data_IF_215736364969
#
_entry.id   IF_215736364969
#
_cell.length_a   1.000
_cell.length_b   1.000
_cell.length_c   1.000
_cell.angle_alpha   90.00
_cell.angle_beta   90.00
_cell.angle_gamma   90.00
#
_symmetry.space_group_name_H-M   'P 1'
#
loop_
_entity.id
_entity.type
_entity.pdbx_description
1 polymer ?
#
# COMPACT_ATOMS: atom_id res chain seq x y z
N UNK A 1 -9.05 12.35 -14.96
CA UNK A 1 -7.87 11.93 -14.04
C UNK A 1 -7.73 10.77 -13.50
N UNK A 2 -6.99 10.21 -13.06
CA UNK A 2 -6.66 8.97 -12.09
C UNK A 2 -7.88 8.74 -10.96
N UNK A 3 -7.80 7.89 -10.93
CA UNK A 3 -8.93 7.57 -9.00
C UNK A 3 -8.15 7.98 -8.39
N UNK A 4 -7.19 7.15 -8.17
CA UNK A 4 -6.14 7.09 -7.28
C UNK A 4 -5.67 8.35 -7.01
N UNK A 5 -5.20 9.30 -7.67
CA UNK A 5 -5.18 10.50 -7.07
C UNK A 5 -6.19 11.53 -6.88
N UNK A 6 -7.60 11.33 -7.35
CA UNK A 6 -8.59 12.13 -7.27
C UNK A 6 -9.04 11.97 -5.38
N UNK A 7 -9.41 10.45 -5.17
CA UNK A 7 -10.46 9.72 -4.28
C UNK A 7 -9.49 8.77 -3.69
N UNK A 8 -8.49 8.16 -3.77
CA UNK A 8 -7.53 7.08 -2.87
C UNK A 8 -8.53 5.66 -3.77
N UNK A 9 -9.19 6.14 -4.79
CA UNK A 9 -9.28 4.55 -5.24
C UNK A 9 -8.91 3.56 -5.58
N UNK A 10 -8.26 2.93 -4.44
CA UNK A 10 -7.25 1.52 -5.08
C UNK A 10 -6.81 0.98 -4.41
N UNK A 11 -5.63 -0.08 -4.76
CA UNK A 11 -4.87 -1.01 -4.09
C UNK A 11 -3.51 -1.12 -4.04
N UNK A 12 -2.63 -1.18 -3.66
CA UNK A 12 -1.17 -1.42 -3.69
C UNK A 12 -0.67 -2.63 -2.47
N UNK A 13 0.58 -2.72 -2.34
CA UNK A 13 1.42 -3.95 -2.49
C UNK A 13 2.73 -3.07 -2.19
N UNK A 14 3.26 -3.82 -1.05
CA UNK A 14 4.85 -3.38 -1.05
C UNK A 14 5.92 -4.49 -0.53
N UNK A 15 6.51 -4.87 -1.20
CA UNK A 15 6.87 -5.95 -2.15
C UNK A 15 8.80 -6.17 -1.86
N UNK A 16 9.36 -7.24 -1.34
CA UNK A 16 11.09 -7.08 -1.36
C UNK A 16 11.38 -8.11 -2.11
N UNK A 17 12.54 -7.95 -3.13
CA UNK A 17 13.31 -8.37 -3.94
C UNK A 17 14.77 -8.18 -2.82
N UNK A 18 15.00 -9.74 -2.79
CA UNK A 18 16.51 -9.80 -2.07
C UNK A 18 17.38 -11.05 -2.41
N UNK A 19 18.78 -10.79 -3.07
CA UNK A 19 19.28 -11.77 -3.32
C UNK A 19 18.86 -12.38 -4.84
N UNK A 20 18.19 -11.93 -5.80
CA UNK A 20 17.30 -12.21 -6.70
C UNK A 20 16.08 -12.86 -6.14
N UNK A 21 15.88 -12.69 -5.23
CA UNK A 21 14.02 -13.59 -4.93
C UNK A 21 13.55 -12.60 -4.59
N UNK A 22 11.81 -12.46 -5.37
CA UNK A 22 11.44 -11.93 -4.38
C UNK A 22 10.07 -12.54 -3.16
N UNK A 23 10.29 -11.65 -1.74
CA UNK A 23 10.08 -12.45 -0.77
C UNK A 23 8.08 -12.72 -0.91
N UNK A 24 7.63 -13.78 -1.03
CA UNK A 24 6.40 -14.06 -0.63
C UNK A 24 5.60 -13.42 -1.21
N UNK A 25 5.84 -13.60 -2.85
CA UNK A 25 5.00 -12.84 -4.04
C UNK A 25 3.85 -13.46 -4.67
N UNK A 26 3.47 -14.97 -4.01
CA UNK A 26 2.05 -15.20 -4.09
C UNK A 26 1.43 -14.60 -3.20
N UNK A 27 1.59 -14.69 -1.75
CA UNK A 27 0.63 -14.01 -0.69
C UNK A 27 0.36 -12.44 -1.08
N UNK A 28 1.83 -11.70 -1.52
CA UNK A 28 1.26 -10.28 -1.62
C UNK A 28 0.35 -10.60 -2.69
N UNK A 29 0.38 -11.16 -4.15
CA UNK A 29 -0.53 -11.04 -5.15
C UNK A 29 -2.00 -11.78 -4.68
N UNK A 30 -2.05 -12.53 -4.18
CA UNK A 30 -3.34 -12.95 -2.98
C UNK A 30 -4.03 -11.79 -2.63
N UNK A 31 -3.39 -10.91 -1.97
CA UNK A 31 -3.67 -10.04 -1.28
C UNK A 31 -4.14 -8.52 -1.86
N UNK A 32 -3.31 -8.71 -2.79
CA UNK A 32 -3.62 -7.25 -4.09
C UNK A 32 -5.22 -7.93 -4.46
N UNK A 33 -5.59 -8.85 -5.09
CA UNK A 33 -6.02 -9.14 -6.15
C UNK A 33 -7.55 -9.45 -4.88
N UNK A 34 -7.30 -10.42 -3.49
CA UNK A 34 -8.83 -9.59 -2.60
C UNK A 34 -9.18 -8.64 -2.61
N UNK A 35 -7.94 -7.16 -2.01
CA UNK A 35 -7.99 -6.30 -1.68
C UNK A 35 -9.19 -5.59 -3.12
N UNK A 36 -8.48 -5.70 -4.36
CA UNK A 36 -9.67 -5.13 -5.50
C UNK A 36 -11.12 -5.78 -5.67
N UNK A 37 -10.83 -7.15 -5.56
CA UNK A 37 -12.30 -7.91 -5.38
C UNK A 37 -13.16 -7.58 -4.55
N UNK A 38 -12.74 -6.98 -3.13
CA UNK A 38 -13.42 -6.61 -2.20
C UNK A 38 -13.50 -4.90 -2.04
N UNK A 39 -13.17 -4.55 -3.22
CA UNK A 39 -13.67 -2.91 -3.43
C UNK A 39 -14.42 -2.70 -5.52
N UNK A 40 -14.53 -4.10 -5.10
CA UNK A 40 -15.49 -4.23 -6.97
C UNK A 40 -14.61 -3.67 -7.78
N UNK A 41 -13.14 -4.11 -7.64
CA UNK A 41 -12.53 -3.42 -9.11
C UNK A 41 -11.83 -4.93 -9.45
N UNK A 42 -12.28 -5.26 -10.88
CA UNK A 42 -11.49 -6.21 -11.72
C UNK A 42 -9.84 -5.12 -12.26
N UNK A 43 -9.06 -5.92 -11.27
CA UNK A 43 -7.41 -5.21 -12.17
C UNK A 43 -7.12 -5.69 -13.70
N UNK A 44 -7.99 -6.27 -14.52
CA UNK A 44 -7.51 -6.66 -15.81
C UNK A 44 -7.12 -7.24 -16.02
N UNK A 45 -5.44 -7.69 -15.38
CA UNK A 45 -4.62 -8.66 -15.60
C UNK A 45 -4.76 -9.86 -14.66
N UNK A 46 -4.63 -11.09 -15.29
CA UNK A 46 -4.19 -12.09 -14.64
C UNK A 46 -3.14 -12.19 -13.14
N UNK A 47 -2.92 -13.06 -12.51
CA UNK A 47 -1.86 -12.99 -11.45
C UNK A 47 -0.13 -13.29 -12.20
N UNK A 48 -0.05 -14.50 -13.20
CA UNK A 48 0.82 -14.26 -14.01
C UNK A 48 1.25 -13.60 -14.73
N UNK A 49 -0.02 -12.50 -15.55
CA UNK A 49 0.46 -11.78 -15.97
C UNK A 49 0.97 -10.43 -15.45
N UNK A 50 0.69 -10.15 -14.04
CA UNK A 50 1.28 -9.09 -12.92
C UNK A 50 2.85 -9.62 -12.50
N UNK A 51 2.91 -11.03 -12.22
CA UNK A 51 3.70 -11.21 -11.65
C UNK A 51 4.98 -11.08 -12.98
N UNK A 52 4.63 -11.29 -14.31
CA UNK A 52 5.58 -11.10 -15.46
C UNK A 52 6.05 -9.85 -15.61
N UNK A 53 4.83 -8.63 -15.27
CA UNK A 53 5.39 -7.48 -15.57
C UNK A 53 6.59 -6.54 -14.24
N UNK A 54 6.21 -7.45 -13.20
CA UNK A 54 6.84 -7.10 -11.52
C UNK A 54 8.37 -7.87 -12.27
N UNK A 55 8.99 -8.53 -13.02
CA UNK A 55 10.23 -9.18 -13.06
C UNK A 55 10.81 -8.40 -14.37
N UNK A 56 9.59 -8.11 -15.09
CA UNK A 56 10.18 -7.04 -16.35
C UNK A 56 10.68 -5.92 -15.69
N UNK A 57 9.35 -5.32 -15.02
CA UNK A 57 10.38 -3.92 -14.20
C UNK A 57 11.37 -3.85 -13.78
N UNK A 58 11.79 -5.21 -12.59
CA UNK A 58 13.09 -5.54 -11.94
C UNK A 58 14.21 -5.45 -12.92
N UNK A 59 14.29 -6.37 -13.94
CA UNK A 59 15.59 -6.65 -15.01
C UNK A 59 15.35 -5.06 -15.80
N UNK A 60 14.27 -4.35 -16.18
CA UNK A 60 14.68 -3.07 -17.01
C UNK A 60 15.61 -2.51 -16.03
N UNK A 61 15.47 -2.18 -14.81
CA UNK A 61 15.92 -1.40 -14.31
C UNK A 61 17.61 -1.94 -13.31
N UNK A 62 17.72 -3.02 -13.96
CA UNK A 62 18.94 -4.27 -13.21
C UNK A 62 19.19 -3.84 -11.62
N UNK A 63 18.34 -4.49 -10.98
CA UNK A 63 17.77 -4.72 -9.77
C UNK A 63 17.91 -5.83 -9.47
N UNK A 64 18.89 -6.39 -8.43
CA UNK A 64 18.49 -7.82 -8.10
C UNK A 64 18.72 -8.22 -6.52
N UNK A 65 18.98 -7.18 -5.81
CA UNK A 65 18.65 -7.23 -4.63
C UNK A 65 18.55 -5.96 -3.69
N UNK A 66 17.62 -5.72 -2.48
CA UNK A 66 17.83 -4.79 -1.63
C UNK A 66 16.98 -3.62 -1.85
N UNK A 67 15.90 -4.12 -2.66
CA UNK A 67 14.73 -3.52 -3.42
C UNK A 67 13.80 -3.75 -2.84
N UNK A 68 12.97 -2.32 -2.51
CA UNK A 68 11.45 -2.40 -2.60
C UNK A 68 10.44 -1.99 -3.22
N UNK A 69 9.21 -2.87 -3.99
CA UNK A 69 8.65 -2.27 -4.83
C UNK A 69 7.38 -2.05 -4.65
N UNK A 70 7.13 -0.75 -4.76
CA UNK A 70 5.52 -0.12 -4.41
C UNK A 70 4.75 -0.64 -6.13
N UNK A 71 3.72 -1.81 -5.68
CA UNK A 71 2.70 -2.47 -6.53
C UNK A 71 1.63 -1.30 -6.41
N UNK A 72 0.99 -0.57 -7.35
CA UNK A 72 -0.22 0.42 -7.02
C UNK A 72 -1.09 -0.06 -8.18
N UNK A 73 -2.45 -0.06 -8.08
CA UNK A 73 -3.55 -0.72 -8.87
C UNK A 73 -4.50 0.89 -8.28
N UNK A 74 -5.08 1.88 -9.54
CA UNK A 74 -5.87 2.39 -9.23
C UNK A 74 -7.33 1.81 -10.21
N UNK A 75 -8.47 2.36 -9.89
CA UNK A 75 -9.66 2.23 -10.55
C UNK A 75 -9.39 2.73 -12.14
N UNK A 76 -8.46 3.27 -12.23
CA UNK A 76 -8.45 4.12 -13.98
C UNK A 76 -8.95 5.61 -13.97
N UNK A 77 -9.39 6.04 -14.80
CA UNK A 77 -9.25 7.49 -15.41
C UNK A 77 -10.66 7.41 -15.21
N UNK A 78 -11.14 8.51 -14.26
CA UNK A 78 -12.89 9.33 -14.37
C UNK A 78 -12.88 10.31 -15.02
N UNK A 79 -14.29 10.65 -15.93
CA UNK A 79 -14.79 11.22 -17.00
C UNK A 79 -14.73 12.88 -15.60
N UNK A 80 -15.13 12.45 -14.56
CA UNK A 80 -15.36 13.80 -13.60
C UNK A 80 -14.98 13.40 -11.86
N UNK A 81 -14.13 14.64 -11.47
CA UNK A 81 -14.10 14.18 -10.07
C UNK A 81 -15.34 13.57 -9.05
N UNK A 82 -15.98 12.76 -9.29
CA UNK A 82 -16.82 11.81 -8.78
C UNK A 82 -16.47 10.50 -8.12
N UNK A 83 -16.85 10.37 -6.83
CA UNK A 83 -16.55 8.74 -6.18
C UNK A 83 -17.29 7.77 -6.61
N UNK A 84 -18.69 7.92 -7.79
CA UNK A 84 -18.71 6.89 -8.25
C UNK A 84 -18.11 6.17 -9.18
N UNK A 85 -18.16 4.53 -8.65
CA UNK A 85 -17.07 3.68 -10.13
C UNK A 85 -17.95 3.63 -11.38
N UNK A 86 -19.10 3.97 -11.55
CA UNK A 86 -19.90 4.14 -12.93
C UNK A 86 -19.18 5.57 -13.50
N UNK A 87 -18.18 6.32 -13.19
CA UNK A 87 -17.67 7.64 -14.01
C UNK A 87 -16.48 7.15 -14.19
N UNK A 88 -15.68 6.01 -14.37
CA UNK A 88 -14.87 5.73 -14.61
C UNK A 88 -14.73 5.24 -15.80
N UNK A 89 -14.12 5.42 -16.56
CA UNK A 89 -14.03 5.51 -18.40
C UNK A 89 -12.74 4.55 -18.90
N UNK A 90 -11.72 4.32 -18.10
CA UNK A 90 -10.77 3.79 -18.59
C UNK A 90 -10.53 2.37 -17.54
N UNK A 91 -9.70 1.52 -18.63
CA UNK A 91 -8.98 0.20 -17.51
C UNK A 91 -8.34 0.95 -16.25
N UNK A 92 -8.19 -0.31 -15.36
CA UNK A 92 -6.99 0.49 -13.81
C UNK A 92 -5.85 0.66 -14.19
N UNK A 93 -5.18 1.49 -13.56
CA UNK A 93 -3.91 1.80 -13.78
C UNK A 93 -3.14 1.27 -12.73
N UNK A 94 -1.72 0.24 -13.28
CA UNK A 94 -1.03 -0.20 -12.57
C UNK A 94 0.25 0.27 -12.84
N UNK A 95 1.24 0.22 -11.70
CA UNK A 95 2.12 1.43 -11.73
C UNK A 95 3.23 0.35 -10.52
N UNK A 96 4.38 0.53 -11.03
CA UNK A 96 5.34 -0.59 -10.55
C UNK A 96 6.37 0.30 -9.92
N UNK A 97 6.48 0.84 -8.56
CA UNK A 97 7.65 1.99 -8.54
C UNK A 97 8.83 0.73 -7.50
N UNK A 98 10.53 0.37 -8.07
CA UNK A 98 11.19 -0.48 -7.72
C UNK A 98 11.89 0.90 -6.91
N UNK A 99 12.33 0.70 -5.53
CA UNK A 99 13.72 1.27 -5.21
C UNK A 99 14.41 0.37 -4.15
N UNK A 100 15.66 1.13 -4.56
CA UNK A 100 16.59 0.80 -3.38
C UNK A 100 16.49 0.93 -2.12
N UNK A 101 15.99 0.25 -0.90
CA UNK A 101 15.96 0.65 0.31
C UNK A 101 16.58 -0.77 1.18
N UNK A 102 17.64 -0.08 2.03
CA UNK A 102 18.24 -1.36 2.72
C UNK A 102 17.56 -0.09 3.96
N UNK A 103 17.05 -1.43 4.86
CA UNK A 103 16.81 -1.34 6.64
C UNK A 103 18.15 0.15 7.52
N UNK A 104 18.09 0.55 7.54
CA UNK A 104 18.98 0.90 8.86
C UNK A 104 19.72 0.39 9.67
N UNK A 105 21.02 0.05 9.72
CA UNK A 105 21.77 -0.61 11.03
C UNK A 105 21.73 -0.12 12.22
N UNK A 106 21.51 1.49 12.25
CA UNK A 106 21.45 2.02 13.36
C UNK A 106 19.76 2.04 13.92
N UNK A 107 19.04 1.74 12.85
CA UNK A 107 17.54 1.71 13.35
C UNK A 107 17.66 0.42 14.09
N UNK A 108 18.06 -0.97 13.30
CA UNK A 108 18.11 -2.21 13.89
C UNK A 108 18.25 -2.52 15.56
N UNK A 109 19.82 -1.53 16.05
CA UNK A 109 20.42 -1.32 16.88
C UNK A 109 19.80 -0.87 17.94
N UNK A 110 19.33 0.28 17.92
CA UNK A 110 19.03 1.68 18.82
C UNK A 110 17.14 1.18 19.30
N UNK A 111 17.13 0.44 18.07
CA UNK A 111 15.57 0.25 17.82
C UNK A 111 14.56 1.55 17.89
N UNK A 112 13.11 1.44 17.98
CA UNK A 112 12.59 2.71 17.79
C UNK A 112 11.33 2.94 18.71
N UNK A 113 11.69 4.20 19.25
CA UNK A 113 9.95 4.84 20.01
C UNK A 113 9.20 4.92 19.84
N UNK A 114 8.07 4.03 20.53
CA UNK A 114 6.91 4.32 19.81
C UNK A 114 5.58 5.31 21.05
N UNK A 115 4.62 5.77 20.69
CA UNK A 115 3.41 6.41 21.43
C UNK A 115 2.84 6.22 20.96
N UNK A 116 1.05 6.29 21.81
CA UNK A 116 -0.10 6.05 21.53
C UNK A 116 -0.15 6.88 20.92
N UNK A 117 -1.39 7.18 20.31
CA UNK A 117 -2.00 8.16 19.41
C UNK A 117 -3.62 8.12 19.69
N UNK A 118 -3.70 9.70 19.61
CA UNK A 118 -5.41 9.85 19.63
C UNK A 118 -6.35 9.29 18.05
N UNK A 119 -5.70 9.32 17.44
CA UNK A 119 -6.09 8.70 15.72
C UNK A 119 -6.43 7.40 16.14
N UNK A 120 -7.94 7.05 15.69
CA UNK A 120 -8.11 5.63 15.88
C UNK A 120 -7.89 4.78 14.77
N UNK A 121 -8.08 3.40 14.92
CA UNK A 121 -8.25 2.50 13.59
C UNK A 121 -9.53 1.52 13.57
N UNK A 122 -10.74 2.45 13.42
CA UNK A 122 -12.28 2.00 13.18
C UNK A 122 -12.34 0.86 11.96
N UNK A 123 -12.43 -0.39 12.25
CA UNK A 123 -12.99 -1.30 11.33
C UNK A 123 -14.04 -0.86 11.00
N UNK A 124 -15.30 -0.58 11.09
CA UNK A 124 -16.49 -0.20 10.49
C UNK A 124 -16.51 0.79 9.72
N UNK A 125 -15.23 1.65 9.88
CA UNK A 125 -15.39 3.36 8.88
C UNK A 125 -14.53 2.63 7.33
N UNK A 126 -13.45 1.91 7.81
CA UNK A 126 -12.41 1.61 6.51
C UNK A 126 -12.49 -0.02 7.17
N UNK A 127 -12.20 -0.81 6.24
CA UNK A 127 -11.48 -2.38 6.48
C UNK A 127 -9.91 -2.02 5.91
N UNK A 128 -9.07 -2.14 7.70
CA UNK A 128 -7.78 -2.28 7.40
C UNK A 128 -6.89 -3.31 6.78
N UNK A 129 -7.30 -4.25 6.76
CA UNK A 129 -7.22 -5.33 5.72
C UNK A 129 -7.32 -4.90 4.45
N UNK A 130 -7.93 -3.92 3.83
CA UNK A 130 -7.24 -3.39 2.21
C UNK A 130 -6.56 -2.66 2.16
N UNK A 131 -5.31 -2.76 1.66
CA UNK A 131 -3.76 -2.02 1.55
C UNK A 131 -4.29 -0.75 0.54
N UNK A 132 -5.45 -0.10 0.77
CA UNK A 132 -5.94 0.58 -0.05
C UNK A 132 -5.59 1.66 -0.10
N UNK A 133 -5.68 2.41 -1.12
CA UNK A 133 -4.37 4.42 -1.25
C UNK A 133 -5.42 5.45 -0.55
N UNK A 134 -6.55 5.04 0.01
CA UNK A 134 -6.90 6.20 1.42
C UNK A 134 -6.29 5.80 2.42
N UNK A 135 -4.85 6.48 2.86
CA UNK A 135 -4.01 6.43 3.97
C UNK A 135 -4.65 7.25 4.58
N UNK A 136 -5.49 8.54 4.92
CA UNK A 136 -5.04 9.82 5.48
C UNK A 136 -5.17 9.09 7.05
N UNK A 137 -5.75 8.10 6.98
CA UNK A 137 -5.61 7.84 8.94
C UNK A 137 -4.36 7.24 9.10
N UNK A 138 -3.63 6.38 8.55
CA UNK A 138 -2.43 6.08 8.80
C UNK A 138 -1.57 7.67 8.66
N UNK A 139 -1.62 8.69 8.11
CA UNK A 139 -0.64 10.09 7.53
C UNK A 139 -1.32 11.33 9.18
N UNK A 140 -2.15 10.92 9.52
CA UNK A 140 -2.80 11.73 10.79
C UNK A 140 -2.24 10.91 12.08
N UNK A 141 -2.31 9.76 12.09
CA UNK A 141 -1.40 9.29 13.04
C UNK A 141 0.03 9.47 13.19
N UNK A 142 0.50 9.45 11.90
CA UNK A 142 2.24 9.90 11.80
C UNK A 142 2.32 11.28 12.33
N UNK A 143 1.34 12.08 11.61
CA UNK A 143 1.55 13.43 12.19
C UNK A 143 1.58 13.51 13.75
N UNK A 144 0.43 13.11 14.55
CA UNK A 144 0.60 12.91 15.84
C UNK A 144 2.10 12.50 16.84
N UNK A 145 2.36 11.24 16.13
CA UNK A 145 3.81 10.60 16.51
C UNK A 145 4.54 12.13 16.62
N UNK A 146 4.82 12.24 15.04
CA UNK A 146 6.04 13.06 14.76
C UNK A 146 5.56 14.40 15.95
N UNK A 147 4.26 14.73 16.30
CA UNK A 147 4.37 16.12 17.23
C UNK A 147 4.43 15.48 19.02
N UNK A 148 4.30 13.90 18.95
CA UNK A 148 4.85 13.52 20.34
C UNK A 148 6.74 13.46 20.53
N UNK A 149 7.14 13.66 19.54
CA UNK A 149 9.11 13.26 19.39
C UNK A 149 9.22 12.20 19.23
N UNK A 150 8.42 11.46 18.91
CA UNK A 150 8.73 9.68 18.99
C UNK A 150 8.70 8.84 17.64
N UNK A 151 9.43 7.90 16.80
CA UNK A 151 9.34 7.73 16.13
C UNK A 151 8.60 7.33 15.10
N UNK A 152 7.32 6.45 15.76
CA UNK A 152 6.08 5.56 14.77
C UNK A 152 5.17 5.80 16.18
N UNK A 153 3.60 6.18 15.58
CA UNK A 153 2.22 6.02 16.30
C UNK A 153 1.58 4.44 16.95
N UNK A 154 1.44 4.38 17.65
CA UNK A 154 0.58 3.34 18.26
C UNK A 154 -0.96 3.35 18.28
N UNK A 155 -1.50 3.22 17.15
CA UNK A 155 -3.06 3.21 17.32
C UNK A 155 -3.76 2.14 18.02
N UNK A 156 -4.82 2.91 18.19
CA UNK A 156 -5.71 1.61 19.18
C UNK A 156 -7.18 1.62 18.00
N UNK A 157 -7.63 0.56 18.44
CA UNK A 157 -8.99 0.44 17.77
C UNK A 157 -10.12 1.25 18.47
N UNK A 158 -11.48 1.07 17.86
CA UNK A 158 -12.77 1.90 18.82
C UNK A 158 -12.99 1.36 19.93
N UNK A 159 -12.67 -0.48 20.64
CA UNK A 159 -13.03 -0.75 21.92
C UNK A 159 -11.23 -0.56 22.48
N UNK A 160 -10.35 0.11 22.12
CA UNK A 160 -9.52 0.52 22.94
C UNK A 160 -8.04 -0.51 22.70
N UNK A 161 -8.29 -1.38 21.80
CA UNK A 161 -7.37 -2.73 22.02
C UNK A 161 -6.16 -2.15 20.94
N UNK A 162 -4.71 -2.42 21.14
CA UNK A 162 -3.79 -2.20 19.93
C UNK A 162 -3.88 -2.73 18.79
N UNK A 163 -4.17 -1.52 17.80
CA UNK A 163 -4.12 -1.64 16.19
C UNK A 163 -3.15 -1.26 15.49
N UNK A 164 -3.10 -1.51 14.22
CA UNK A 164 -1.94 -0.77 13.55
C UNK A 164 -1.71 0.40 12.91
N UNK A 165 -0.78 1.36 12.74
CA UNK A 165 -0.65 2.24 11.73
C UNK A 165 -1.09 1.93 10.54
#
# INVERSE_FOLDING_TARGET
>A
MDSGYLLGDGVWEGIRLHKGHIIHLEVHLDRLFAGAESIAMDIGLSREKMETVIWETLEMNEMESDVHLRLIVSRGIKKTPYQSPKVTIGKPTVVIIPEYKKASEEVKKKGIVLATVKTRRDHSIQDPKINSLSKHNCIAACIEADRLGVDEGLMLDSHGFVSTC
#
